data_IF_969043101134
#
_entry.id   IF_969043101134
#
_cell.length_a   1.000
_cell.length_b   1.000
_cell.length_c   1.000
_cell.angle_alpha   90.00
_cell.angle_beta   90.00
_cell.angle_gamma   90.00
#
_symmetry.space_group_name_H-M   'P 1'
#
loop_
_entity.id
_entity.type
_entity.pdbx_description
1 polymer ?
#
# COMPACT_ATOMS: atom_id res chain seq x y z
N UNK A 1 0.34 -30.69 -3.22
CA UNK A 1 0.09 -31.47 -2.41
C UNK A 1 1.15 -30.51 -1.06
N UNK A 2 2.14 -30.10 -1.19
CA UNK A 2 3.10 -29.73 -0.17
C UNK A 2 2.84 -27.88 0.31
N UNK A 3 2.29 -27.24 -1.09
CA UNK A 3 1.85 -26.04 -0.85
C UNK A 3 0.86 -25.89 0.09
N UNK A 4 0.06 -26.63 -0.12
CA UNK A 4 -1.05 -26.56 0.35
C UNK A 4 -1.50 -26.99 2.02
N UNK A 5 -0.49 -28.10 1.72
CA UNK A 5 -0.12 -28.45 3.38
C UNK A 5 0.73 -27.55 4.75
N UNK A 6 1.80 -26.51 3.78
CA UNK A 6 2.00 -25.67 4.42
C UNK A 6 1.19 -24.14 5.01
N UNK A 7 0.83 -24.34 3.71
CA UNK A 7 -0.58 -23.19 3.42
C UNK A 7 -1.61 -23.37 5.17
N UNK A 8 -2.37 -24.88 5.20
CA UNK A 8 -3.00 -25.41 6.18
C UNK A 8 -2.17 -25.06 7.35
N UNK A 9 -0.72 -25.33 7.80
CA UNK A 9 -0.30 -24.95 8.54
C UNK A 9 0.00 -23.47 9.03
N UNK A 10 0.18 -22.82 8.18
CA UNK A 10 0.31 -21.19 8.21
C UNK A 10 -1.10 -20.81 8.75
N UNK A 11 -2.31 -21.39 7.90
CA UNK A 11 -3.64 -20.76 8.59
C UNK A 11 -4.00 -21.39 9.64
N UNK A 12 -3.61 -22.79 10.10
CA UNK A 12 -3.97 -23.31 11.22
C UNK A 12 -3.29 -21.92 12.94
N UNK A 13 -1.98 -21.61 12.58
CA UNK A 13 -1.33 -20.44 13.34
C UNK A 13 -1.63 -18.73 12.91
N UNK A 14 -2.56 -18.52 12.00
CA UNK A 14 -3.20 -17.26 11.81
C UNK A 14 -4.62 -17.86 12.68
N UNK A 15 -4.86 -18.95 12.17
CA UNK A 15 -6.30 -18.98 12.88
C UNK A 15 -6.45 -18.97 14.46
N UNK A 16 -5.22 -19.44 15.19
CA UNK A 16 -4.97 -19.63 16.24
C UNK A 16 -5.25 -17.87 16.92
N UNK A 17 -4.38 -17.10 15.81
CA UNK A 17 -4.16 -15.13 16.39
C UNK A 17 -5.50 -15.12 16.30
N UNK A 18 -6.01 -15.06 15.37
CA UNK A 18 -7.64 -14.34 14.82
C UNK A 18 -8.40 -15.13 16.03
N UNK A 19 -8.71 -16.39 16.25
CA UNK A 19 -9.44 -17.05 17.06
C UNK A 19 -9.46 -16.76 18.53
N UNK A 20 -8.12 -16.21 19.16
CA UNK A 20 -8.24 -15.50 20.20
C UNK A 20 -8.46 -14.15 20.52
N UNK A 21 -8.55 -13.73 19.36
CA UNK A 21 -9.55 -11.94 18.85
C UNK A 21 -10.66 -12.52 19.21
N UNK A 22 -11.33 -13.42 18.29
CA UNK A 22 -12.28 -13.27 18.52
C UNK A 22 -12.96 -14.10 19.80
N UNK A 23 -12.64 -14.62 21.16
CA UNK A 23 -12.91 -15.14 21.96
C UNK A 23 -12.70 -13.38 22.68
N UNK A 24 -11.54 -12.72 22.67
CA UNK A 24 -12.23 -11.16 23.33
C UNK A 24 -13.00 -10.50 23.13
N UNK A 25 -13.66 -10.60 21.74
CA UNK A 25 -14.66 -9.65 21.11
C UNK A 25 -15.81 -10.41 21.00
N UNK A 26 -16.06 -11.25 21.48
CA UNK A 26 -17.26 -12.43 21.53
C UNK A 26 -18.10 -13.15 20.55
N UNK A 27 -17.06 -13.19 19.18
CA UNK A 27 -17.73 -13.50 18.30
C UNK A 27 -17.93 -15.41 17.64
N UNK A 28 -17.04 -15.82 18.54
CA UNK A 28 -17.11 -17.13 18.18
C UNK A 28 -18.36 -17.81 18.66
N UNK A 29 -19.07 -17.58 18.99
CA UNK A 29 -21.18 -18.22 19.05
C UNK A 29 -21.69 -17.70 17.69
N UNK A 30 -21.18 -16.23 17.18
CA UNK A 30 -21.75 -16.40 15.95
C UNK A 30 -21.51 -17.13 14.75
N UNK A 31 -20.03 -17.75 15.08
CA UNK A 31 -19.65 -18.90 14.25
C UNK A 31 -19.81 -20.40 14.20
N UNK A 32 -20.14 -20.62 15.25
CA UNK A 32 -20.40 -21.57 15.71
C UNK A 32 -22.67 -21.56 15.10
N UNK A 33 -22.95 -20.25 14.70
CA UNK A 33 -24.49 -20.69 14.93
C UNK A 33 -24.03 -21.03 13.14
N UNK A 34 -23.44 -21.26 12.05
CA UNK A 34 -23.22 -21.59 11.09
C UNK A 34 -23.52 -22.91 11.44
N UNK A 35 -23.26 -23.72 12.47
CA UNK A 35 -23.95 -25.11 12.39
C UNK A 35 -25.02 -25.58 13.52
N UNK A 36 -25.75 -24.52 13.45
CA UNK A 36 -26.92 -24.42 14.12
C UNK A 36 -26.58 -24.76 16.19
N UNK A 37 -25.78 -24.29 16.90
CA UNK A 37 -25.27 -24.63 17.72
C UNK A 37 -24.29 -22.77 18.40
N UNK A 38 -24.78 -22.57 19.62
CA UNK A 38 -23.77 -21.33 20.41
C UNK A 38 -22.74 -21.53 21.22
N UNK A 39 -22.48 -22.65 21.23
CA UNK A 39 -20.92 -22.98 21.64
C UNK A 39 -19.88 -22.36 21.03
N UNK A 40 -19.22 -21.26 21.79
CA UNK A 40 -17.89 -21.18 22.03
C UNK A 40 -16.87 -22.09 21.11
N UNK A 41 -17.26 -23.14 22.03
CA UNK A 41 -15.81 -24.08 21.89
C UNK A 41 -16.42 -24.77 20.32
N UNK A 42 -17.31 -24.69 20.09
CA UNK A 42 -17.64 -25.23 18.76
C UNK A 42 -17.78 -24.66 17.42
N UNK A 43 -17.73 -23.23 17.87
CA UNK A 43 -17.72 -22.17 17.47
C UNK A 43 -15.66 -21.73 16.73
N UNK A 44 -15.35 -21.90 17.65
CA UNK A 44 -13.71 -22.11 17.75
C UNK A 44 -13.14 -23.19 16.86
N UNK A 45 -13.76 -24.35 16.74
CA UNK A 45 -13.15 -25.38 16.28
C UNK A 45 -13.32 -25.18 14.98
N UNK A 46 -15.02 -24.93 14.46
CA UNK A 46 -15.50 -24.72 12.88
C UNK A 46 -14.47 -23.33 12.29
N UNK A 47 -14.10 -22.13 13.04
CA UNK A 47 -13.31 -21.79 12.99
C UNK A 47 -11.58 -22.07 12.39
N UNK A 48 -11.55 -22.94 13.17
CA UNK A 48 -9.98 -23.26 12.96
C UNK A 48 -9.98 -24.38 11.87
N UNK A 49 -10.96 -24.87 11.92
CA UNK A 49 -11.37 -25.57 10.44
C UNK A 49 -10.92 -24.82 9.16
N UNK A 50 -12.26 -23.79 9.03
CA UNK A 50 -12.20 -23.24 7.82
C UNK A 50 -10.21 -22.28 7.63
N UNK A 51 -10.00 -21.81 8.96
CA UNK A 51 -8.86 -21.23 8.86
C UNK A 51 -7.60 -21.99 8.23
N UNK A 52 -7.62 -23.64 8.23
CA UNK A 52 -7.22 -24.50 7.32
C UNK A 52 -7.07 -24.57 6.18
N UNK A 53 -8.27 -24.66 5.82
CA UNK A 53 -9.13 -24.50 4.50
C UNK A 53 -8.53 -23.44 3.57
N UNK A 54 -9.04 -22.29 4.46
CA UNK A 54 -8.49 -20.84 3.61
C UNK A 54 -7.27 -20.74 3.65
N UNK A 55 -6.26 -21.37 4.46
CA UNK A 55 -4.82 -21.33 4.70
C UNK A 55 -3.83 -22.33 3.37
N UNK A 56 -4.53 -23.88 3.00
CA UNK A 56 -4.62 -24.24 2.34
C UNK A 56 -4.44 -23.48 0.74
N UNK A 57 -5.70 -22.75 0.34
CA UNK A 57 -5.91 -22.43 -0.30
C UNK A 57 -4.83 -20.80 -1.03
N UNK A 58 -4.55 -20.16 -0.04
CA UNK A 58 -3.46 -19.47 0.35
C UNK A 58 -2.14 -19.59 -0.55
N UNK A 59 -1.55 -21.05 0.63
CA UNK A 59 -0.26 -21.34 0.00
C UNK A 59 -0.42 -22.17 -1.12
N UNK A 60 -1.39 -22.20 -2.15
CA UNK A 60 -1.37 -22.60 -3.37
C UNK A 60 -1.54 -21.55 -4.37
N UNK A 61 -1.85 -20.43 -3.71
CA UNK A 61 -2.50 -19.21 -4.51
C UNK A 61 -0.72 -18.38 -4.31
N UNK A 62 -0.15 -18.51 -3.70
CA UNK A 62 1.06 -17.62 -3.08
C UNK A 62 2.37 -18.68 -3.71
N UNK A 63 2.07 -19.85 -4.04
CA UNK A 63 2.79 -20.51 -3.91
C UNK A 63 4.66 -20.32 -5.02
N UNK A 64 4.73 -19.13 -5.71
CA UNK A 64 5.25 -18.56 -6.68
C UNK A 64 5.58 -16.99 -7.01
N UNK A 65 4.63 -16.89 -5.62
CA UNK A 65 4.74 -15.11 -5.47
C UNK A 65 5.78 -14.80 -4.62
N UNK A 66 6.16 -13.63 -4.49
CA UNK A 66 6.66 -12.89 -3.71
C UNK A 66 6.65 -11.71 -3.10
N UNK A 67 6.42 -11.09 -1.79
CA UNK A 67 5.62 -10.42 -0.61
C UNK A 67 4.62 -11.31 0.00
N UNK A 68 4.90 -11.92 0.41
CA UNK A 68 3.88 -12.81 0.93
C UNK A 68 3.09 -11.86 1.82
N UNK A 69 3.78 -11.15 2.93
CA UNK A 69 3.20 -10.32 3.74
C UNK A 69 1.54 -9.35 2.92
N UNK A 70 1.80 -8.38 1.77
CA UNK A 70 1.27 -7.80 1.09
C UNK A 70 0.13 -8.82 0.74
N UNK A 71 -0.22 -10.21 -0.24
CA UNK A 71 -0.63 -10.49 -0.43
C UNK A 71 -1.37 -11.41 0.84
N UNK A 72 -1.00 -11.44 1.92
CA UNK A 72 -2.01 -11.95 3.30
C UNK A 72 -2.14 -10.98 3.63
N UNK A 73 -2.22 -9.47 3.59
CA UNK A 73 -3.24 -8.38 4.18
C UNK A 73 -4.49 -8.33 2.82
N UNK A 74 -3.76 -8.41 1.63
CA UNK A 74 -4.67 -8.36 0.65
C UNK A 74 -5.56 -9.71 0.79
N UNK A 75 -5.04 -10.63 1.33
CA UNK A 75 -6.04 -12.40 1.46
C UNK A 75 -7.06 -11.62 3.05
N UNK A 76 -6.36 -11.39 3.96
CA UNK A 76 -7.13 -11.14 4.48
C UNK A 76 -8.21 -10.19 4.58
N UNK A 77 -8.30 -8.73 3.65
CA UNK A 77 -9.56 -7.99 3.32
C UNK A 77 -10.25 -8.39 2.52
N UNK A 78 -9.90 -9.57 1.54
CA UNK A 78 -10.75 -10.50 0.83
C UNK A 78 -11.74 -11.42 1.64
N UNK A 79 -11.23 -12.04 2.65
CA UNK A 79 -11.76 -12.54 3.48
C UNK A 79 -12.43 -12.24 4.54
N UNK A 80 -12.35 -11.19 4.81
CA UNK A 80 -13.02 -10.15 5.79
C UNK A 80 -14.63 -9.88 4.92
N UNK A 81 -14.35 -9.31 3.36
CA UNK A 81 -15.63 -8.93 2.43
C UNK A 81 -16.16 -10.44 2.39
N UNK A 82 -15.62 -11.69 2.15
CA UNK A 82 -16.28 -12.70 2.00
C UNK A 82 -17.02 -13.62 2.89
N UNK A 83 -16.24 -13.60 3.87
CA UNK A 83 -16.74 -14.27 5.37
C UNK A 83 -18.00 -13.70 6.31
N UNK A 84 -17.22 -12.91 6.78
CA UNK A 84 -18.81 -11.96 7.84
C UNK A 84 -19.31 -11.37 6.93
N UNK A 85 -19.24 -10.28 5.65
CA UNK A 85 -20.18 -9.67 5.12
C UNK A 85 -21.11 -10.11 3.87
N UNK A 86 -20.53 -11.43 3.73
CA UNK A 86 -21.10 -12.20 2.49
C UNK A 86 -21.66 -13.50 2.53
N UNK A 87 -20.49 -15.10 3.17
CA UNK A 87 -20.87 -16.05 3.17
C UNK A 87 -21.79 -16.09 4.48
N UNK A 88 -21.10 -15.88 5.90
CA UNK A 88 -22.31 -15.81 6.65
C UNK A 88 -23.13 -14.85 6.61
N UNK A 89 -23.45 -14.29 6.38
CA UNK A 89 -25.33 -14.07 6.51
C UNK A 89 -25.88 -15.01 5.29
N UNK A 90 -25.43 -15.37 4.49
CA UNK A 90 -26.10 -16.41 3.87
C UNK A 90 -26.22 -17.47 4.35
N UNK A 91 -25.42 -18.41 5.07
CA UNK A 91 -25.55 -19.63 5.99
C UNK A 91 -26.02 -19.51 6.56
N UNK A 92 -26.56 -18.15 6.83
CA UNK A 92 -27.64 -17.75 8.64
C UNK A 92 -29.27 -17.47 7.80
N UNK A 93 -28.69 -17.71 6.60
CA UNK A 93 -30.60 -17.23 5.88
C UNK A 93 -30.38 -15.87 5.59
N UNK A 94 -30.22 -15.02 5.97
CA UNK A 94 -30.02 -13.57 6.10
C UNK A 94 -29.25 -12.75 4.65
N UNK A 95 -30.04 -11.92 3.88
CA UNK A 95 -28.93 -11.24 3.02
C UNK A 95 -28.15 -10.87 3.19
N UNK A 96 -27.10 -10.41 2.49
CA UNK A 96 -25.67 -9.91 2.37
C UNK A 96 -25.43 -9.18 3.04
N UNK A 97 -24.84 -8.54 3.45
CA UNK A 97 -24.67 -7.36 4.41
C UNK A 97 -23.68 -6.36 3.99
N UNK A 98 -24.10 -6.19 2.67
CA UNK A 98 -23.11 -5.33 1.77
C UNK A 98 -23.78 -3.69 1.94
N UNK A 99 -23.25 -3.30 3.28
CA UNK A 99 -23.95 -1.56 3.33
C UNK A 99 -22.63 -1.24 4.29
N UNK A 100 -22.17 0.28 3.94
CA UNK A 100 -21.62 0.83 5.16
C UNK A 100 -21.64 0.57 6.97
N UNK A 101 -23.03 0.60 7.08
CA UNK A 101 -23.18 0.62 8.51
C UNK A 101 -22.58 -0.41 9.09
N UNK A 102 -22.48 -2.01 7.96
CA UNK A 102 -22.65 -2.97 8.84
C UNK A 102 -21.14 -3.82 8.56
N UNK A 103 -20.44 -2.42 7.82
CA UNK A 103 -18.81 -3.28 7.35
C UNK A 103 -18.09 -2.07 8.50
N UNK A 104 -18.45 -1.03 9.14
CA UNK A 104 -18.41 -0.12 10.44
C UNK A 104 -18.47 -1.05 11.18
N UNK A 105 -19.65 -1.44 11.53
CA UNK A 105 -19.69 -2.47 13.20
C UNK A 105 -18.90 -3.86 12.55
N UNK A 106 -18.30 -4.51 11.68
CA UNK A 106 -17.41 -5.64 11.29
C UNK A 106 -15.39 -4.33 11.76
N UNK A 107 -15.61 -3.44 11.63
CA UNK A 107 -14.21 -3.22 12.07
C UNK A 107 -13.31 -4.41 12.96
N UNK A 108 -13.94 -4.71 14.35
CA UNK A 108 -12.91 -5.65 14.96
C UNK A 108 -12.65 -7.04 14.06
N UNK A 109 -13.86 -7.37 13.44
CA UNK A 109 -13.41 -8.62 12.36
C UNK A 109 -12.63 -8.22 11.15
N UNK A 110 -12.04 -7.30 10.66
CA UNK A 110 -11.20 -7.17 9.77
C UNK A 110 -10.07 -6.83 9.99
N UNK A 111 -9.73 -6.27 11.62
CA UNK A 111 -8.72 -6.33 11.77
C UNK A 111 -7.91 -7.41 12.46
N UNK A 112 -9.07 -8.60 12.89
CA UNK A 112 -8.55 -9.95 12.84
C UNK A 112 -8.80 -10.13 11.68
N UNK A 113 -8.83 -10.64 10.63
CA UNK A 113 -8.74 -10.99 9.11
C UNK A 113 -7.53 -10.29 8.32
N UNK A 114 -7.06 -8.74 8.55
CA UNK A 114 -5.38 -8.71 8.58
C UNK A 114 -4.33 -9.14 9.76
N UNK A 115 -4.74 -9.83 10.82
CA UNK A 115 -4.00 -10.52 11.38
C UNK A 115 -3.66 -11.64 10.98
N UNK A 116 -5.00 -12.56 10.77
CA UNK A 116 -4.73 -13.80 10.42
C UNK A 116 -4.44 -13.84 8.86
N UNK A 117 -4.30 -12.81 7.72
CA UNK A 117 -3.68 -12.77 6.58
C UNK A 117 -2.25 -12.43 6.73
N UNK A 118 -1.78 -11.82 7.77
CA UNK A 118 -0.40 -10.98 7.84
C UNK A 118 0.28 -12.25 8.50
N UNK A 119 0.08 -12.92 9.46
CA UNK A 119 0.07 -14.37 10.76
C UNK A 119 0.66 -15.29 9.61
N UNK A 120 -0.54 -15.68 8.72
CA UNK A 120 -0.67 -16.93 7.54
C UNK A 120 0.68 -16.15 6.53
N UNK A 121 1.14 -15.37 6.32
CA UNK A 121 1.95 -15.11 5.18
C UNK A 121 3.27 -15.33 5.73
N UNK A 122 3.77 -14.74 7.44
CA UNK A 122 4.44 -14.69 7.82
C UNK A 122 5.14 -16.35 8.40
N UNK A 123 4.33 -17.06 8.61
CA UNK A 123 4.42 -18.65 9.08
C UNK A 123 4.94 -19.38 7.62
N UNK A 124 3.86 -19.57 6.33
CA UNK A 124 4.30 -19.58 4.84
C UNK A 124 5.44 -19.53 4.90
N UNK A 125 6.02 -17.93 4.88
CA UNK A 125 7.23 -17.45 4.65
C UNK A 125 8.31 -17.88 5.35
N UNK A 126 8.35 -18.42 6.32
CA UNK A 126 9.37 -19.50 7.50
C UNK A 126 9.40 -20.80 7.20
N UNK A 127 8.42 -21.20 6.46
CA UNK A 127 8.24 -22.83 6.34
C UNK A 127 8.73 -22.70 4.80
N UNK A 128 8.64 -21.62 3.69
CA UNK A 128 9.43 -21.54 2.51
C UNK A 128 10.80 -20.63 2.93
N UNK A 129 11.52 -21.48 3.04
CA UNK A 129 13.00 -20.87 3.12
C UNK A 129 13.54 -20.64 1.47
N UNK A 130 13.31 -19.27 1.74
CA UNK A 130 13.90 -18.68 0.59
C UNK A 130 15.72 -17.87 1.11
N UNK A 131 16.33 -17.28 -0.09
CA UNK A 131 18.00 -16.91 0.35
C UNK A 131 17.40 -15.58 0.94
N UNK A 132 17.65 -15.31 1.74
CA UNK A 132 17.38 -13.82 2.57
C UNK A 132 18.65 -13.76 3.20
N UNK A 133 19.04 -12.58 2.52
CA UNK A 133 20.87 -12.35 3.19
C UNK A 133 20.41 -10.98 3.79
N UNK A 134 21.03 -11.68 5.19
CA UNK A 134 20.74 -10.80 6.46
C UNK A 134 22.05 -9.90 6.28
N UNK A 135 21.36 -8.28 5.86
CA UNK A 135 22.99 -7.68 5.85
C UNK A 135 22.70 -6.29 6.67
N UNK A 136 23.77 -6.92 7.76
CA UNK A 136 23.67 -5.69 8.75
C UNK A 136 23.69 -3.98 8.42
N UNK A 137 24.80 -3.82 7.50
CA UNK A 137 24.11 -2.72 6.53
C UNK A 137 23.11 -2.12 6.74
N UNK A 138 22.16 -3.19 6.12
CA UNK A 138 20.63 -2.38 5.38
C UNK A 138 20.05 -2.46 6.93
N UNK A 139 20.00 -2.98 7.70
CA UNK A 139 19.33 -2.35 8.87
C UNK A 139 19.69 -1.71 9.74
N UNK A 140 20.99 -0.75 9.44
CA UNK A 140 21.89 0.47 10.33
C UNK A 140 20.81 1.56 9.28
N UNK A 141 20.96 1.38 7.69
CA UNK A 141 20.48 2.01 7.12
C UNK A 141 19.08 2.86 6.79
N UNK A 142 18.37 1.10 6.79
CA UNK A 142 17.13 1.50 6.99
C UNK A 142 16.59 2.28 8.38
N UNK A 143 17.42 1.57 9.41
CA UNK A 143 16.87 2.26 10.79
C UNK A 143 16.94 4.03 10.74
N UNK A 144 18.01 4.39 10.51
CA UNK A 144 18.38 5.62 9.76
C UNK A 144 17.34 6.42 9.06
N UNK A 145 17.22 5.89 7.99
CA UNK A 145 15.74 6.53 7.32
C UNK A 145 15.04 6.69 7.82
N UNK A 146 14.26 5.29 8.75
CA UNK A 146 12.92 5.71 9.71
C UNK A 146 13.13 7.00 10.66
N UNK A 147 14.50 6.81 11.06
CA UNK A 147 14.24 8.32 12.43
C UNK A 147 14.83 9.71 11.75
N UNK A 148 15.11 9.57 10.29
CA UNK A 148 15.12 10.87 10.00
C UNK A 148 13.95 11.14 9.29
N UNK A 149 12.73 10.19 9.21
CA UNK A 149 11.07 10.33 7.88
C UNK A 149 11.17 10.89 9.22
N UNK A 150 10.64 10.46 10.67
CA UNK A 150 9.36 10.51 11.77
C UNK A 150 9.46 12.33 11.43
N UNK A 151 10.64 13.21 12.25
CA UNK A 151 10.76 14.35 12.51
C UNK A 151 10.17 15.20 11.19
N UNK A 152 10.61 14.80 9.65
CA UNK A 152 10.44 15.50 8.66
C UNK A 152 8.36 15.60 9.07
N UNK A 153 8.09 14.45 9.24
CA UNK A 153 6.29 14.20 9.30
C UNK A 153 5.53 15.13 10.61
N UNK A 154 6.56 15.24 11.67
CA UNK A 154 6.03 16.02 12.83
C UNK A 154 5.61 15.09 13.86
N UNK A 155 5.59 13.70 13.53
CA UNK A 155 5.74 12.81 14.63
C UNK A 155 5.61 12.76 16.12
N UNK A 156 6.84 13.44 16.28
CA UNK A 156 6.80 13.70 18.04
C UNK A 156 7.70 12.35 18.37
N UNK A 157 8.32 12.49 19.38
CA UNK A 157 9.45 11.54 19.68
C UNK A 157 8.75 10.11 20.08
N UNK A 158 7.54 9.42 20.03
CA UNK A 158 6.66 8.33 19.71
C UNK A 158 7.38 8.00 18.30
N UNK A 159 7.08 8.70 17.79
CA UNK A 159 7.28 8.79 16.03
C UNK A 159 8.78 8.64 15.97
N UNK A 160 9.81 8.71 16.78
CA UNK A 160 10.94 7.80 16.68
C UNK A 160 11.37 6.74 17.19
N UNK A 161 10.45 6.14 17.99
CA UNK A 161 10.81 4.99 18.00
C UNK A 161 10.11 3.68 17.03
N UNK A 162 8.75 4.56 16.76
CA UNK A 162 8.16 3.91 15.55
C UNK A 162 8.75 3.72 13.98
N UNK A 163 9.69 5.19 13.91
CA UNK A 163 10.41 5.30 12.65
C UNK A 163 12.17 4.25 13.03
N UNK A 164 12.32 4.24 13.95
CA UNK A 164 13.80 3.60 14.15
C UNK A 164 12.73 2.13 13.89
N UNK A 165 11.95 1.60 14.10
CA UNK A 165 11.11 0.22 14.28
C UNK A 165 11.05 0.30 12.94
N UNK A 166 10.61 0.88 12.53
CA UNK A 166 9.85 0.74 10.84
C UNK A 166 10.79 0.15 9.94
N UNK A 167 12.16 0.82 10.18
CA UNK A 167 13.56 0.86 9.67
C UNK A 167 13.75 -0.18 10.00
N UNK A 168 14.17 -0.93 10.92
CA UNK A 168 14.63 -1.99 11.38
C UNK A 168 14.08 -3.13 10.49
N UNK A 169 12.34 -3.14 10.78
CA UNK A 169 11.80 -4.26 10.46
C UNK A 169 11.34 -4.49 8.64
N UNK A 170 11.55 -3.09 8.41
CA UNK A 170 11.37 -3.15 6.70
C UNK A 170 12.90 -4.08 6.47
N UNK A 171 14.10 -3.47 6.70
CA UNK A 171 15.25 -4.18 6.57
C UNK A 171 15.12 -6.10 6.77
N UNK A 172 14.34 -6.76 7.77
CA UNK A 172 14.36 -7.75 8.21
C UNK A 172 13.66 -8.36 7.29
N UNK A 173 11.96 -7.95 6.64
CA UNK A 173 11.30 -8.44 5.68
C UNK A 173 11.98 -8.46 4.62
N UNK A 174 12.59 -7.33 4.11
CA UNK A 174 12.54 -7.08 2.63
C UNK A 174 13.66 -7.39 2.06
N UNK A 175 14.63 -7.35 2.96
CA UNK A 175 16.52 -7.48 2.65
C UNK A 175 16.87 -6.27 1.87
N UNK A 176 18.25 -6.97 1.42
CA UNK A 176 18.79 -5.18 0.42
C UNK A 176 18.06 -6.09 -0.72
N UNK A 177 17.48 -4.93 -1.72
CA UNK A 177 16.71 -5.38 -2.93
C UNK A 177 17.42 -4.54 -4.36
N UNK A 178 17.64 -4.68 -5.13
CA UNK A 178 18.22 -4.16 -6.45
C UNK A 178 16.58 -3.36 -7.25
N UNK A 179 16.06 -2.94 -6.50
CA UNK A 179 14.82 -1.75 -7.18
C UNK A 179 14.65 -1.04 -6.96
N UNK A 180 14.02 -0.31 -8.14
CA UNK A 180 13.78 1.26 -8.53
C UNK A 180 13.37 1.73 -7.18
N UNK A 181 13.52 3.22 -6.96
CA UNK A 181 12.62 4.16 -5.89
C UNK A 181 11.45 3.91 -6.06
N UNK A 182 10.73 4.12 -7.13
CA UNK A 182 9.02 3.97 -7.37
C UNK A 182 8.46 2.82 -6.45
N UNK A 183 8.65 1.82 -7.04
CA UNK A 183 8.13 0.46 -6.23
C UNK A 183 8.70 0.36 -4.78
N UNK A 184 9.54 0.70 -4.59
CA UNK A 184 10.19 0.87 -2.85
C UNK A 184 9.36 2.35 -2.36
N UNK A 185 9.05 2.96 -2.71
CA UNK A 185 7.95 4.16 -2.28
C UNK A 185 6.57 3.39 -2.13
N UNK A 186 6.21 2.98 -2.88
CA UNK A 186 4.68 2.25 -3.28
C UNK A 186 4.69 0.55 -1.38
N UNK A 187 6.16 0.42 -1.84
CA UNK A 187 6.19 -0.89 -0.84
C UNK A 187 5.98 -0.21 0.31
N UNK A 188 7.18 1.33 1.05
CA UNK A 188 7.13 1.48 1.69
C UNK A 188 5.49 1.76 2.28
N UNK A 189 4.67 2.78 1.76
CA UNK A 189 3.66 3.20 1.94
C UNK A 189 2.31 2.10 2.37
N UNK A 190 2.43 0.96 1.59
CA UNK A 190 1.77 -0.47 2.09
C UNK A 190 2.19 -1.18 3.48
N UNK A 191 3.82 -1.13 3.69
CA UNK A 191 4.53 -1.47 4.98
C UNK A 191 3.78 -0.69 6.38
N UNK A 192 3.91 0.72 6.03
CA UNK A 192 3.12 1.51 6.72
C UNK A 192 1.75 1.56 6.86
N UNK A 193 1.01 0.82 6.37
CA UNK A 193 -0.63 0.25 6.88
C UNK A 193 -0.33 -0.81 7.25
N UNK A 194 0.58 -1.69 7.44
CA UNK A 194 0.81 -2.93 7.95
C UNK A 194 1.19 -2.37 9.44
N UNK A 195 1.77 -1.83 9.53
CA UNK A 195 2.18 -0.25 10.87
C UNK A 195 1.52 -0.16 11.32
N UNK A 196 0.44 0.66 10.83
CA UNK A 196 -0.94 1.72 11.53
C UNK A 196 -1.72 0.32 12.15
N UNK A 197 -1.80 -0.61 11.78
CA UNK A 197 -2.95 -1.77 12.16
C UNK A 197 -2.10 -2.10 13.03
N UNK A 198 -0.55 -2.39 13.06
CA UNK A 198 0.15 -3.26 14.16
C UNK A 198 0.91 -2.11 15.22
N UNK A 199 1.01 -1.05 15.14
CA UNK A 199 1.39 -0.32 16.41
C UNK A 199 0.39 1.20 16.72
N UNK A 200 -0.43 1.65 15.91
CA UNK A 200 -1.35 2.57 16.40
C UNK A 200 -2.64 2.16 16.93
N UNK A 201 -2.91 1.14 15.98
CA UNK A 201 -3.84 -0.22 16.32
C UNK A 201 -4.19 -0.86 17.75
N UNK A 202 -2.86 -1.36 17.80
CA UNK A 202 -2.75 -2.83 18.39
C UNK A 202 -2.13 -2.54 19.62
N UNK A 203 -0.56 -2.44 19.04
CA UNK A 203 0.45 -2.79 20.40
C UNK A 203 0.44 -1.10 21.27
N UNK A 204 -0.21 0.18 20.55
CA UNK A 204 -0.29 0.93 21.56
C UNK A 204 -1.27 1.16 22.54
N UNK A 205 -2.38 0.59 22.09
CA UNK A 205 -3.56 0.72 23.39
C UNK A 205 -3.12 -0.45 24.21
N UNK A 206 -2.21 -1.40 23.98
CA UNK A 206 -2.00 -2.89 24.96
C UNK A 206 -1.12 -1.86 25.47
N UNK A 207 0.17 -1.39 25.68
CA UNK A 207 1.04 -0.65 26.00
C UNK A 207 0.69 0.77 27.22
N UNK A 208 -0.32 1.15 26.89
CA UNK A 208 -1.41 2.24 27.31
C UNK A 208 -2.12 1.71 28.64
N UNK A 209 -2.20 0.14 28.66
CA UNK A 209 -3.22 -0.40 29.55
C UNK A 209 -4.45 -0.72 29.36
N UNK A 210 -4.51 -0.35 27.78
CA UNK A 210 -6.41 -0.22 27.17
C UNK A 210 -6.93 -1.15 27.06
N UNK A 211 -5.89 -2.36 26.63
CA UNK A 211 -6.64 -3.38 25.81
C UNK A 211 -6.39 -3.45 24.59
N UNK A 212 -7.26 -4.31 24.00
CA UNK A 212 -7.50 -4.34 22.29
C UNK A 212 -8.56 -3.30 22.10
N UNK A 213 -8.47 -2.75 21.46
CA UNK A 213 -8.77 -0.99 21.22
C UNK A 213 -9.81 -1.21 19.72
N UNK A 214 -9.97 -2.52 19.43
CA UNK A 214 -10.43 -2.64 17.82
C UNK A 214 -12.00 -2.47 18.14
N UNK A 215 -11.99 -1.14 18.57
CA UNK A 215 -13.98 -0.87 18.44
C UNK A 215 -13.43 0.18 17.06
N UNK A 216 -14.79 0.28 17.15
CA UNK A 216 -15.10 1.01 15.62
C UNK A 216 -14.71 2.10 15.84
N UNK A 217 -15.06 2.97 17.41
CA UNK A 217 -14.91 4.39 17.58
C UNK A 217 -13.39 4.95 17.97
N UNK A 218 -12.53 3.34 18.61
CA UNK A 218 -11.46 3.94 18.91
C UNK A 218 -10.63 3.86 17.41
N UNK A 219 -10.76 2.90 16.37
CA UNK A 219 -10.28 2.88 15.25
C UNK A 219 -10.23 4.00 14.42
N UNK A 220 -11.39 4.94 14.77
CA UNK A 220 -11.80 6.16 13.94
C UNK A 220 -10.64 7.23 14.85
N UNK A 221 -10.83 7.31 15.93
CA UNK A 221 -9.40 7.67 16.40
C UNK A 221 -8.06 7.27 16.03
N UNK A 222 -7.74 6.07 15.77
CA UNK A 222 -6.73 5.64 15.28
C UNK A 222 -6.38 5.99 14.02
N UNK A 223 -7.35 6.52 12.95
CA UNK A 223 -7.29 6.65 11.50
C UNK A 223 -6.97 7.47 11.35
N UNK A 224 -6.59 8.77 12.07
CA UNK A 224 -6.27 10.16 12.38
C UNK A 224 -4.61 9.91 11.92
N UNK A 225 -3.95 9.04 12.34
CA UNK A 225 -2.25 8.81 12.22
C UNK A 225 -2.17 7.68 10.95
N UNK A 226 -2.58 7.31 10.37
CA UNK A 226 -3.15 6.51 9.19
C UNK A 226 -1.96 6.91 7.86
N UNK A 227 -2.54 8.72 7.60
CA UNK A 227 -1.40 9.26 6.58
C UNK A 227 -0.33 9.29 7.18
N UNK A 228 0.19 9.95 8.14
CA UNK A 228 1.34 9.50 8.92
C UNK A 228 1.92 8.43 8.67
N UNK A 229 1.64 7.38 8.94
CA UNK A 229 2.45 6.07 9.07
C UNK A 229 2.43 5.69 7.72
N UNK A 230 1.47 5.88 6.04
CA UNK A 230 2.00 5.65 5.23
C UNK A 230 3.17 6.22 4.54
N UNK A 231 3.01 7.48 5.24
CA UNK A 231 3.89 8.72 4.73
C UNK A 231 5.45 8.40 5.47
N UNK A 232 5.29 7.69 6.19
CA UNK A 232 6.40 7.61 7.28
C UNK A 232 7.27 5.62 6.19
N UNK A 233 6.64 5.11 6.55
CA UNK A 233 6.58 3.67 5.63
C UNK A 233 7.42 4.51 4.13
N UNK A 234 6.94 4.77 3.17
CA UNK A 234 7.18 5.61 1.63
C UNK A 234 8.36 6.14 2.30
N UNK A 235 8.61 6.94 2.69
CA UNK A 235 9.48 7.82 3.13
C UNK A 235 11.03 7.06 3.89
N UNK A 236 10.40 6.21 4.60
CA UNK A 236 12.20 4.96 5.05
C UNK A 236 12.35 4.55 4.18
N UNK A 237 11.43 3.66 3.09
CA UNK A 237 11.70 2.73 1.81
C UNK A 237 12.45 3.74 0.95
N UNK A 238 11.65 5.01 0.66
CA UNK A 238 12.80 5.65 -0.35
C UNK A 238 14.07 6.02 0.44
N UNK A 239 13.99 6.68 1.23
CA UNK A 239 15.56 6.93 1.65
C UNK A 239 16.92 5.76 2.37
N UNK A 240 16.02 4.73 2.56
CA UNK A 240 16.61 3.67 2.67
C UNK A 240 17.29 2.98 0.98
N UNK A 241 16.48 3.13 0.03
CA UNK A 241 17.37 2.83 -1.10
C UNK A 241 18.19 4.03 -1.91
N UNK A 242 18.04 4.95 -1.43
CA UNK A 242 18.87 6.51 -1.79
C UNK A 242 20.16 6.11 -0.45
N UNK A 243 20.35 6.16 0.25
CA UNK A 243 21.90 6.09 1.41
C UNK A 243 22.02 4.72 0.67
N UNK A 244 21.32 3.59 0.22
CA UNK A 244 22.47 2.38 -0.53
C UNK A 244 22.42 2.63 -1.97
N UNK A 245 22.11 3.67 -2.35
CA UNK A 245 22.59 3.90 -4.16
C UNK A 245 24.00 4.90 -3.36
N UNK A 246 24.07 6.12 -2.24
CA UNK A 246 25.39 6.26 -1.90
C UNK A 246 26.18 5.89 -1.15
N UNK A 247 25.96 4.56 -0.80
CA UNK A 247 27.10 3.95 -0.23
C UNK A 247 27.34 3.22 -1.24
N UNK A 248 27.04 2.69 -2.26
CA UNK A 248 27.15 1.67 -3.64
C UNK A 248 28.30 2.89 -4.19
N UNK A 249 28.15 3.86 -4.44
CA UNK A 249 28.88 5.10 -5.08
C UNK A 249 29.92 5.64 -4.45
N UNK A 250 29.75 5.16 -3.47
CA UNK A 250 31.12 6.01 -2.08
C UNK A 250 32.06 5.03 -2.11
N UNK A 251 31.55 3.83 -1.89
CA UNK A 251 32.58 2.67 -1.10
C UNK A 251 32.45 0.94 -2.59
N UNK A 252 32.04 1.42 -3.76
CA UNK A 252 32.15 0.63 -4.91
C UNK A 252 33.47 1.02 -5.73
N UNK A 253 34.61 0.18 -5.89
CA UNK A 253 35.25 0.93 -7.18
C UNK A 253 34.82 1.10 -8.72
N UNK A 254 33.72 0.19 -8.86
CA UNK A 254 32.75 -0.19 -9.95
C UNK A 254 32.57 1.27 -10.85
N UNK A 255 33.29 1.94 -11.28
CA UNK A 255 32.54 3.16 -12.39
C UNK A 255 32.38 3.20 -13.26
N UNK A 256 32.07 1.71 -13.94
CA UNK A 256 32.10 1.65 -15.23
C UNK A 256 30.46 1.20 -15.68
N UNK A 257 29.90 0.77 -13.96
CA UNK A 257 28.48 0.61 -14.14
C UNK A 257 27.30 1.88 -14.00
N UNK A 258 28.47 2.72 -13.30
CA UNK A 258 27.80 4.46 -13.18
C UNK A 258 27.64 4.93 -14.44
N UNK A 259 29.18 4.71 -15.17
CA UNK A 259 29.02 5.15 -16.33
C UNK A 259 27.77 4.77 -17.42
N UNK A 260 27.55 3.51 -17.73
CA UNK A 260 26.99 2.83 -18.37
C UNK A 260 25.38 3.10 -18.24
N UNK A 261 24.60 3.56 -17.22
CA UNK A 261 23.70 4.30 -16.72
C UNK A 261 23.79 5.68 -16.79
N UNK A 262 24.31 6.03 -17.58
CA UNK A 262 24.31 8.15 -17.35
C UNK A 262 24.62 7.73 -18.89
N UNK A 263 25.29 7.09 -19.87
CA UNK A 263 25.29 7.53 -21.50
C UNK A 263 24.40 6.70 -22.08
N UNK A 264 22.95 6.16 -21.48
CA UNK A 264 21.59 5.61 -22.35
C UNK A 264 20.81 7.15 -22.39
N UNK A 265 21.02 7.63 -23.56
CA UNK A 265 20.09 9.44 -24.15
C UNK A 265 18.76 9.28 -23.75
N UNK A 266 18.19 8.25 -22.83
CA UNK A 266 16.67 7.94 -22.84
C UNK A 266 15.94 8.96 -21.44
N UNK A 267 17.03 9.69 -21.31
CA UNK A 267 16.18 10.53 -19.58
C UNK A 267 15.41 12.05 -20.42
N UNK A 268 15.91 12.72 -20.98
CA UNK A 268 15.19 13.45 -21.68
C UNK A 268 13.66 13.16 -22.24
N UNK A 269 13.50 12.08 -23.04
CA UNK A 269 12.55 11.27 -23.82
C UNK A 269 11.86 11.23 -22.62
N UNK A 270 11.84 10.27 -21.33
CA UNK A 270 11.27 10.11 -20.27
C UNK A 270 10.45 10.99 -19.53
N UNK A 271 11.32 11.97 -19.01
CA UNK A 271 11.01 13.61 -18.84
C UNK A 271 9.76 13.49 -19.97
N UNK A 272 9.80 14.27 -20.75
CA UNK A 272 8.78 15.17 -21.89
C UNK A 272 7.59 13.65 -21.80
N UNK A 273 8.04 12.05 -21.15
CA UNK A 273 6.80 11.21 -21.73
C UNK A 273 6.01 11.75 -20.04
N UNK A 274 6.82 11.85 -19.30
CA UNK A 274 6.13 12.35 -17.93
C UNK A 274 5.38 13.58 -18.31
N UNK A 275 5.67 15.10 -18.61
CA UNK A 275 4.79 16.27 -18.69
C UNK A 275 3.68 15.46 -19.51
N UNK A 276 3.32 14.90 -20.94
CA UNK A 276 2.07 14.46 -21.41
C UNK A 276 1.44 14.27 -20.68
N UNK A 277 2.03 12.91 -19.70
CA UNK A 277 0.99 11.89 -19.14
C UNK A 277 0.49 12.60 -18.36
N UNK A 278 1.56 13.53 -17.59
CA UNK A 278 0.75 14.47 -15.96
C UNK A 278 -0.32 15.45 -16.97
N UNK A 279 -0.05 15.89 -18.34
CA UNK A 279 -0.94 16.63 -18.21
C UNK A 279 -2.30 16.16 -18.89
N UNK A 280 -2.04 15.33 -19.84
CA UNK A 280 -3.61 14.09 -19.33
C UNK A 280 -4.24 13.86 -18.44
N UNK A 281 -3.25 13.15 -17.51
CA UNK A 281 -3.98 13.21 -15.69
C UNK A 281 -4.45 14.19 -15.38
N UNK A 282 -3.66 15.19 -15.13
CA UNK A 282 -3.86 16.63 -14.91
C UNK A 282 -5.92 17.16 -15.60
N UNK A 283 -5.69 17.08 -16.87
CA UNK A 283 -7.02 17.25 -17.24
C UNK A 283 -8.05 16.39 -16.90
N UNK A 284 -8.01 14.85 -16.85
CA UNK A 284 -9.07 14.15 -16.46
C UNK A 284 -9.48 14.55 -14.83
N UNK A 285 -8.52 15.36 -14.00
CA UNK A 285 -8.58 15.27 -12.74
C UNK A 285 -9.24 16.37 -12.66
N UNK A 286 -9.37 17.68 -13.40
CA UNK A 286 -10.06 18.87 -13.91
C UNK A 286 -11.57 18.85 -13.61
N UNK A 287 -11.92 17.42 -13.99
CA UNK A 287 -13.26 17.31 -14.34
C UNK A 287 -13.92 17.54 -13.19
N UNK A 288 -13.19 16.19 -12.34
CA UNK A 288 -13.69 16.25 -10.18
C UNK A 288 -13.43 17.54 -9.70
N UNK A 289 -12.68 18.20 -9.91
CA UNK A 289 -12.31 19.72 -9.28
C UNK A 289 -13.35 20.36 -9.63
N UNK A 290 -13.65 20.36 -11.04
CA UNK A 290 -14.91 21.27 -10.77
C UNK A 290 -16.02 21.07 -10.69
N UNK A 291 -16.51 19.52 -10.94
CA UNK A 291 -17.69 19.13 -9.76
C UNK A 291 -17.78 19.49 -8.53
N UNK A 292 -16.85 19.86 -7.98
CA UNK A 292 -17.08 19.76 -6.29
C UNK A 292 -16.20 21.33 -6.25
N UNK A 293 -15.98 22.45 -7.14
CA UNK A 293 -15.38 23.64 -7.26
C UNK A 293 -14.41 23.88 -6.47
N UNK A 294 -13.32 22.97 -6.63
CA UNK A 294 -11.71 22.87 -6.01
C UNK A 294 -11.02 23.78 -6.27
N UNK A 295 -11.44 23.89 -7.62
CA UNK A 295 -10.10 25.09 -8.19
C UNK A 295 -9.69 26.77 -7.24
N UNK A 296 -10.54 26.90 -6.53
CA UNK A 296 -10.41 28.31 -5.82
C UNK A 296 -9.54 28.02 -4.55
N UNK A 297 -9.45 26.37 -4.24
CA UNK A 297 -8.37 26.38 -3.48
C UNK A 297 -7.01 26.08 -3.78
N UNK A 298 -6.90 25.92 -4.81
CA UNK A 298 -5.47 25.45 -5.62
C UNK A 298 -4.79 26.85 -5.79
N UNK A 299 -5.63 28.13 -6.15
CA UNK A 299 -5.68 28.98 -6.52
C UNK A 299 -4.69 30.06 -5.48
N UNK A 300 -5.33 29.50 -4.44
CA UNK A 300 -4.97 29.87 -3.31
C UNK A 300 -3.33 30.04 -2.64
N UNK A 301 -2.92 28.64 -3.50
CA UNK A 301 -1.46 28.86 -3.29
C UNK A 301 -0.70 30.02 -3.38
N UNK A 302 -0.98 31.09 -4.57
CA UNK A 302 -0.78 31.97 -5.25
C UNK A 302 -1.16 32.89 -5.15
N UNK A 303 -1.85 32.76 -3.73
CA UNK A 303 -2.81 34.09 -3.61
C UNK A 303 -3.45 34.59 -4.24
N UNK A 304 -4.38 33.68 -5.18
CA UNK A 304 -5.63 33.89 -6.03
C UNK A 304 -6.98 33.45 -5.23
N UNK A 305 -8.01 33.79 -5.50
CA UNK A 305 -9.19 32.87 -5.63
C UNK A 305 -10.00 32.81 -7.03
N UNK A 306 -9.55 33.13 -8.26
CA UNK A 306 -9.78 32.68 -9.51
C UNK A 306 -9.25 31.00 -9.76
N UNK A 307 -10.77 30.37 -10.20
CA UNK A 307 -10.68 28.97 -10.67
C UNK A 307 -10.09 28.74 -12.09
N UNK A 308 -9.64 29.78 -13.12
CA UNK A 308 -9.12 30.10 -13.83
C UNK A 308 -7.39 30.15 -13.83
N UNK A 309 -7.01 30.23 -12.40
CA UNK A 309 -5.56 30.67 -11.93
C UNK A 309 -5.47 29.07 -11.63
N UNK A 310 -6.55 28.56 -10.23
CA UNK A 310 -6.58 27.37 -9.99
C UNK A 310 -6.02 26.39 -10.94
N UNK A 311 -6.88 26.35 -12.24
CA UNK A 311 -7.17 25.41 -13.45
C UNK A 311 -5.49 25.62 -13.89
N UNK A 312 -5.14 26.95 -14.21
CA UNK A 312 -3.38 26.96 -14.33
C UNK A 312 -2.38 26.24 -13.49
N UNK A 313 -2.26 26.50 -12.27
CA UNK A 313 -1.74 25.94 -11.25
C UNK A 313 -1.87 24.58 -11.35
N UNK A 314 -3.20 24.11 -11.37
CA UNK A 314 -3.38 22.52 -11.26
C UNK A 314 -2.72 21.67 -12.15
N UNK A 315 -3.02 22.25 -13.87
CA UNK A 315 -1.99 21.86 -14.61
C UNK A 315 -0.34 21.91 -14.58
N UNK A 316 -0.43 22.67 -14.18
CA UNK A 316 1.18 22.73 -13.90
C UNK A 316 1.84 21.96 -12.71
N UNK A 317 1.65 22.14 -11.59
CA UNK A 317 1.32 20.47 -10.91
C UNK A 317 1.36 19.45 -11.06
N UNK A 318 0.14 19.12 -12.00
CA UNK A 318 0.17 18.33 -12.53
C UNK A 318 1.33 17.43 -14.00
N UNK A 319 1.79 17.91 -14.47
CA UNK A 319 2.95 17.93 -14.74
C UNK A 319 4.76 17.66 -14.14
N UNK A 320 4.26 18.48 -13.40
CA UNK A 320 5.83 18.02 -12.19
C UNK A 320 5.68 16.89 -11.49
N UNK A 321 4.04 16.41 -11.04
CA UNK A 321 4.25 14.99 -10.79
C UNK A 321 4.16 14.02 -11.91
N UNK A 322 3.56 14.36 -12.85
CA UNK A 322 3.80 13.14 -13.69
C UNK A 322 5.14 12.87 -14.65
N UNK A 323 6.36 14.46 -14.16
CA UNK A 323 7.41 13.82 -14.38
C UNK A 323 8.19 13.06 -13.35
N UNK A 324 7.92 13.47 -12.17
CA UNK A 324 8.31 12.47 -11.12
C UNK A 324 7.84 10.99 -11.32
N UNK A 325 7.03 10.45 -11.70
CA UNK A 325 6.26 9.38 -12.11
C UNK A 325 7.31 8.69 -13.01
N UNK A 326 7.45 9.40 -13.93
CA UNK A 326 8.10 9.35 -15.06
C UNK A 326 9.86 8.42 -14.61
N UNK A 327 10.21 9.54 -13.50
CA UNK A 327 11.67 9.22 -12.89
C UNK A 327 11.82 8.53 -12.24
N UNK A 328 10.35 8.05 -11.36
CA UNK A 328 10.60 6.63 -10.15
C UNK A 328 9.71 5.71 -10.74
N UNK A 329 9.32 5.77 -11.83
CA UNK A 329 8.62 4.19 -12.27
C UNK A 329 9.15 3.83 -14.15
N UNK A 330 10.05 4.66 -14.35
CA UNK A 330 10.77 4.08 -15.27
C UNK A 330 11.01 2.72 -15.68
N UNK A 331 10.70 1.81 -17.00
CA UNK A 331 10.79 0.53 -16.81
C UNK A 331 10.04 -0.02 -16.34
N UNK A 332 9.06 0.12 -15.35
CA UNK A 332 7.53 -0.87 -14.34
C UNK A 332 7.05 -0.95 -15.40
N UNK A 333 6.30 -0.32 -16.34
CA UNK A 333 4.99 0.31 -16.79
C UNK A 333 5.29 -0.79 -18.20
N UNK A 334 5.00 -2.33 -18.36
CA UNK A 334 5.51 -3.31 -19.16
C UNK A 334 3.82 -3.31 -20.40
N UNK A 335 3.10 -3.06 -19.99
CA UNK A 335 1.59 -3.56 -20.13
C UNK A 335 0.56 -2.73 -19.81
N UNK A 336 -0.37 -2.44 -19.65
CA UNK A 336 -1.35 -1.56 -19.76
C UNK A 336 -1.57 -1.56 -18.66
N UNK A 337 -2.33 -2.81 -17.61
CA UNK A 337 -2.56 -3.07 -16.34
C UNK A 337 -1.73 -2.68 -15.38
N UNK A 338 -0.36 -2.73 -15.74
CA UNK A 338 1.00 -2.30 -14.96
C UNK A 338 0.86 -0.79 -14.69
N UNK A 339 0.70 -0.59 -15.73
CA UNK A 339 0.75 1.62 -16.00
C UNK A 339 0.00 1.98 -15.31
N UNK A 340 -1.40 1.34 -15.48
CA UNK A 340 -2.79 1.60 -14.37
C UNK A 340 -2.47 0.97 -12.64
N UNK A 341 -1.81 0.02 -12.66
CA UNK A 341 -1.41 -0.37 -11.17
C UNK A 341 -0.46 0.62 -10.08
N UNK A 342 0.39 0.61 -10.80
CA UNK A 342 1.45 1.65 -10.37
C UNK A 342 0.85 3.06 -10.23
N UNK A 343 -0.03 3.63 -11.18
CA UNK A 343 -0.48 4.83 -11.49
C UNK A 343 -1.60 4.98 -10.33
N UNK A 344 -2.68 4.10 -10.47
CA UNK A 344 -3.32 4.39 -8.99
C UNK A 344 -2.75 4.01 -7.60
N UNK A 345 -1.38 3.54 -7.98
CA UNK A 345 -0.89 3.16 -6.28
C UNK A 345 0.18 4.67 -5.90
N UNK A 346 0.44 5.54 -7.38
CA UNK A 346 0.82 6.37 -7.03
C UNK A 346 -0.04 7.99 -7.16
N UNK A 347 -1.08 7.70 -7.60
CA UNK A 347 -2.08 8.63 -7.18
C UNK A 347 -2.50 8.73 -5.51
N UNK A 348 -2.52 7.09 -5.25
CA UNK A 348 -3.41 7.21 -3.88
C UNK A 348 -2.23 8.03 -2.71
N UNK A 349 -0.77 7.61 -3.08
CA UNK A 349 -0.02 8.09 -2.82
C UNK A 349 0.07 10.02 -2.69
N UNK A 350 -0.18 10.20 -3.48
CA UNK A 350 -0.36 11.84 -3.88
C UNK A 350 -1.64 12.36 -2.96
N UNK A 351 -2.57 11.79 -3.15
CA UNK A 351 -3.61 12.06 -2.33
C UNK A 351 -3.06 12.03 -0.94
N UNK A 352 -2.42 11.17 -0.08
CA UNK A 352 -2.10 11.67 1.11
C UNK A 352 -0.73 12.16 0.81
N UNK A 353 0.08 12.59 0.65
CA UNK A 353 1.18 13.09 0.38
C UNK A 353 0.75 15.04 -0.34
N UNK A 354 0.26 14.65 -0.63
CA UNK A 354 -0.35 16.25 -1.61
C UNK A 354 -1.55 16.94 -1.12
N UNK A 355 -2.64 16.32 -1.29
CA UNK A 355 -3.83 17.23 -0.81
C UNK A 355 -3.80 17.03 0.91
N UNK A 356 -3.40 15.95 1.26
CA UNK A 356 -3.88 15.82 2.73
C UNK A 356 -3.17 16.47 3.88
N UNK A 357 -2.03 16.54 2.92
CA UNK A 357 -0.65 17.21 4.12
C UNK A 357 0.18 18.69 3.21
N UNK A 358 0.73 18.19 1.83
CA UNK A 358 1.11 19.54 1.50
C UNK A 358 0.38 20.86 1.50
N UNK A 359 -0.72 20.20 0.69
CA UNK A 359 -1.90 21.90 0.28
C UNK A 359 -1.98 22.11 1.37
N UNK A 360 -2.80 21.91 2.57
CA UNK A 360 -3.06 22.67 3.73
C UNK A 360 -1.26 23.16 4.13
N UNK A 361 -0.35 22.63 4.23
CA UNK A 361 0.74 22.99 4.85
C UNK A 361 1.23 24.32 4.19
N UNK A 362 1.04 24.52 2.59
CA UNK A 362 1.55 24.98 1.76
C UNK A 362 0.83 26.12 2.09
N UNK A 363 -0.57 26.50 2.27
CA UNK A 363 -1.42 27.18 2.75
C UNK A 363 -1.57 27.80 4.20
N UNK A 364 -0.40 27.30 4.82
CA UNK A 364 -0.41 27.98 6.33
C UNK A 364 -1.09 26.90 7.39
N UNK A 365 -1.60 25.62 6.95
CA UNK A 365 -3.15 24.77 8.03
C UNK A 365 -1.92 23.74 8.16
N UNK A 366 -2.40 22.78 9.42
CA UNK A 366 -2.08 21.69 9.47
C UNK A 366 -2.38 20.51 8.71
N UNK A 367 -1.95 19.64 8.39
CA UNK A 367 -2.19 18.35 7.42
C UNK A 367 -3.56 18.06 7.95
N UNK A 368 -4.18 17.55 7.38
CA UNK A 368 -5.70 17.04 7.40
C UNK A 368 -6.01 15.58 6.97
N UNK A 369 -5.68 15.17 8.43
CA UNK A 369 -5.31 13.62 8.85
C UNK A 369 -6.61 13.39 9.13
N UNK A 370 -7.75 14.14 10.12
CA UNK A 370 -8.36 13.91 10.80
C UNK A 370 -9.55 12.66 10.17
N UNK A 371 -10.36 11.84 10.81
CA UNK A 371 -11.41 11.22 9.97
C UNK A 371 -12.02 11.84 9.38
N UNK A 372 -12.43 13.14 9.97
CA UNK A 372 -13.68 14.09 9.26
C UNK A 372 -13.50 14.56 8.01
N UNK A 373 -12.18 15.37 8.40
CA UNK A 373 -10.87 15.57 6.97
C UNK A 373 -10.68 14.28 6.30
N UNK A 374 -10.56 13.20 6.05
CA UNK A 374 -10.72 12.30 5.17
C UNK A 374 -11.48 12.28 4.72
N UNK A 375 -12.62 11.77 5.19
CA UNK A 375 -14.23 11.88 4.72
C UNK A 375 -14.75 12.98 4.11
N UNK A 376 -14.12 14.30 4.22
CA UNK A 376 -14.37 15.33 3.45
C UNK A 376 -13.43 15.57 1.90
N UNK A 377 -12.83 14.80 1.93
CA UNK A 377 -11.47 14.64 0.97
C UNK A 377 -12.05 14.10 0.31
N UNK A 378 -12.81 12.71 0.53
CA UNK A 378 -13.42 11.72 -0.33
C UNK A 378 -13.21 11.86 -1.90
N UNK A 379 -13.92 13.02 -2.59
CA UNK A 379 -14.05 13.30 -3.87
C UNK A 379 -12.78 13.46 -4.67
N UNK A 380 -11.15 14.14 -3.85
CA UNK A 380 -10.05 14.07 -4.38
C UNK A 380 -9.84 13.33 -4.16
N UNK A 381 -9.58 12.00 -3.55
CA UNK A 381 -9.41 10.70 -3.65
C UNK A 381 -9.50 10.00 -5.04
N UNK A 382 -10.93 10.12 -5.62
CA UNK A 382 -11.36 9.48 -6.68
C UNK A 382 -10.71 9.94 -7.68
N UNK A 383 -10.08 11.58 -7.88
CA UNK A 383 -9.51 12.24 -8.90
C UNK A 383 -8.09 11.99 -8.88
N UNK A 384 -7.51 11.75 -7.67
CA UNK A 384 -5.88 10.96 -7.56
C UNK A 384 -6.04 10.07 -7.83
N UNK A 385 -7.25 9.07 -7.62
CA UNK A 385 -6.53 7.38 -8.27
C UNK A 385 -7.05 7.90 -9.90
N UNK A 386 -7.49 8.45 -10.61
CA UNK A 386 -8.15 8.25 -11.76
C UNK A 386 -7.13 9.09 -12.59
N UNK A 387 -6.77 9.98 -12.06
CA UNK A 387 -4.97 10.99 -12.06
C UNK A 387 -3.92 9.58 -12.14
N UNK A 388 -3.83 8.93 -11.34
CA UNK A 388 -2.93 8.58 -11.43
C UNK A 388 -2.76 6.99 -12.69
N UNK A 389 -3.98 6.85 -12.73
CA UNK A 389 -4.59 5.79 -13.69
C UNK A 389 -4.02 5.98 -14.84
N UNK A 390 -4.18 7.41 -15.24
CA UNK A 390 -4.69 8.06 -16.51
C UNK A 390 -2.66 8.47 -17.13
N UNK A 391 -2.12 8.75 -15.52
CA UNK A 391 -0.25 8.76 -16.15
C UNK A 391 0.27 8.06 -16.20
N UNK A 392 -0.27 6.63 -15.06
CA UNK A 392 0.83 5.29 -15.88
C UNK A 392 0.11 4.91 -17.07
N UNK A 393 -0.87 4.94 -17.31
CA UNK A 393 -1.61 4.24 -19.22
C UNK A 393 -0.88 5.21 -19.78
N UNK A 394 -0.88 6.17 -20.07
CA UNK A 394 -0.45 7.35 -20.72
C UNK A 394 1.45 6.86 -20.75
N UNK A 395 1.43 7.51 -20.07
CA UNK A 395 3.23 7.26 -20.14
C UNK A 395 3.76 5.53 -20.42
N UNK A 396 2.78 4.64 -20.10
CA UNK A 396 3.27 3.25 -20.42
C UNK A 396 3.29 3.17 -22.34
N UNK A 397 2.10 4.06 -23.04
CA UNK A 397 1.48 3.87 -24.01
C UNK A 397 2.84 4.49 -24.49
N UNK A 398 3.28 5.70 -24.79
CA UNK A 398 4.21 6.80 -24.89
C UNK A 398 5.87 6.03 -25.06
N UNK A 399 6.39 5.16 -23.90
CA UNK A 399 7.35 4.22 -23.84
C UNK A 399 7.32 3.10 -24.43
N UNK A 400 5.99 2.54 -24.98
CA UNK A 400 6.18 1.42 -25.76
C UNK A 400 6.12 1.92 -27.54
N UNK A 401 6.04 2.86 -27.82
CA UNK A 401 6.13 3.46 -29.07
C UNK A 401 7.97 3.60 -28.78
N UNK A 402 8.08 4.10 -27.93
CA UNK A 402 9.82 4.21 -28.21
C UNK A 402 10.62 2.84 -27.91
N UNK A 403 11.44 2.07 -29.38
CA UNK A 403 11.87 1.07 -29.21
C UNK A 403 13.25 2.01 -29.16
N UNK A 404 14.11 0.98 -28.62
CA UNK A 404 15.58 2.07 -28.88
C UNK A 404 15.84 1.56 -29.90
N UNK A 405 16.61 2.47 -31.30
CA UNK A 405 16.90 2.26 -32.32
C UNK A 405 18.09 0.90 -32.31
N UNK A 406 18.63 0.66 -31.15
CA UNK A 406 19.58 -0.27 -31.46
C UNK A 406 19.06 -1.73 -31.14
N UNK A 407 18.39 -1.68 -30.52
CA UNK A 407 17.17 -3.14 -30.38
C UNK A 407 16.55 -3.04 -31.52
N UNK A 408 16.88 -4.53 -32.39
CA UNK A 408 16.09 -5.37 -32.96
C UNK A 408 14.40 -5.83 -32.26
N UNK A 409 13.39 -5.43 -33.16
CA UNK A 409 11.74 -5.55 -33.24
C UNK A 409 11.42 -6.90 -31.91
N UNK A 410 12.54 -7.87 -32.41
CA UNK A 410 12.08 -9.46 -31.87
C UNK A 410 13.08 -9.18 -30.59
N UNK A 411 14.35 -8.95 -30.03
CA UNK A 411 14.62 -8.11 -28.83
C UNK A 411 14.47 -7.36 -27.68
N UNK A 412 13.13 -6.39 -28.43
CA UNK A 412 12.60 -5.69 -27.74
C UNK A 412 11.25 -6.78 -27.19
N UNK A 413 10.54 -7.39 -28.01
CA UNK A 413 9.47 -8.17 -27.79
C UNK A 413 10.10 -9.40 -26.72
N UNK A 414 10.84 -9.82 -26.73
CA UNK A 414 11.41 -11.05 -25.91
C UNK A 414 12.00 -10.09 -24.38
N UNK A 415 12.57 -9.26 -24.16
CA UNK A 415 12.71 -8.14 -23.18
C UNK A 415 11.82 -7.89 -22.44
N UNK A 416 10.63 -7.52 -23.28
CA UNK A 416 9.30 -7.25 -22.89
C UNK A 416 8.68 -8.36 -22.01
N UNK A 417 8.61 -9.65 -22.81
CA UNK A 417 7.86 -11.40 -22.26
C UNK A 417 9.09 -11.23 -21.01
N UNK A 418 9.59 -11.33 -20.72
CA UNK A 418 10.91 -11.67 -19.87
C UNK A 418 10.44 -10.61 -18.55
N UNK A 419 10.86 -9.34 -18.80
CA UNK A 419 10.02 -8.25 -18.10
C UNK A 419 8.34 -7.94 -17.23
N UNK A 420 7.50 -8.95 -18.36
CA UNK A 420 6.12 -8.93 -17.85
C UNK A 420 6.05 -10.23 -16.97
N UNK A 421 6.53 -11.34 -17.27
CA UNK A 421 6.95 -12.61 -16.53
C UNK A 421 7.39 -12.48 -15.30
N UNK A 422 8.54 -11.65 -15.11
CA UNK A 422 8.68 -11.36 -14.22
C UNK A 422 8.11 -10.44 -12.67
N UNK A 423 7.36 -9.71 -13.75
CA UNK A 423 6.48 -8.73 -12.62
C UNK A 423 4.76 -9.51 -12.69
N UNK A 424 4.80 -9.97 -13.10
CA UNK A 424 3.64 -11.20 -12.31
C UNK A 424 4.16 -11.96 -11.28
N UNK A 425 5.40 -12.37 -11.05
CA UNK A 425 6.02 -13.27 -10.30
C UNK A 425 6.33 -11.80 -8.81
N UNK A 426 6.42 -10.79 -9.23
CA UNK A 426 7.14 -9.66 -8.46
C UNK A 426 6.05 -9.55 -7.25
N UNK A 427 6.67 -8.06 -6.15
CA UNK A 427 5.60 -7.47 -5.73
C UNK A 427 4.39 -6.66 -6.18
N UNK A 428 4.72 -6.42 -7.57
CA UNK A 428 3.71 -5.54 -7.77
C UNK A 428 2.25 -5.62 -7.52
N UNK A 429 1.94 -6.39 -8.44
CA UNK A 429 0.30 -7.24 -7.94
C UNK A 429 -0.10 -7.36 -6.95
N UNK A 430 0.46 -7.37 -5.92
CA UNK A 430 0.36 -7.81 -4.70
C UNK A 430 0.03 -5.99 -3.97
N UNK A 431 1.24 -5.48 -3.90
CA UNK A 431 0.98 -3.84 -3.90
C UNK A 431 -0.02 -3.21 -4.42
N UNK A 432 -0.15 -3.36 -5.72
CA UNK A 432 -1.55 -2.52 -5.86
C UNK A 432 -3.00 -2.68 -5.77
N UNK A 433 -2.83 -4.70 -5.20
CA UNK A 433 -4.45 -4.65 -5.13
C UNK A 433 -4.40 -4.39 -3.48
N UNK A 434 -3.16 -4.49 -2.39
CA UNK A 434 -3.51 -4.03 -1.76
C UNK A 434 -3.49 -2.80 -1.21
N UNK A 435 -3.04 -1.69 -2.19
CA UNK A 435 -3.52 -0.02 -2.15
C UNK A 435 -5.10 0.30 -2.52
N UNK A 436 -5.47 -0.63 -3.82
CA UNK A 436 -6.50 -0.87 -3.79
C UNK A 436 -7.61 -0.68 -2.63
N UNK A 437 -6.72 -1.56 -2.08
CA UNK A 437 -7.74 -2.29 -0.59
C UNK A 437 -7.82 -1.20 0.18
N UNK A 438 -6.31 -0.64 0.50
CA UNK A 438 -6.76 0.15 1.95
C UNK A 438 -7.81 1.41 1.24
N UNK A 439 -7.59 1.88 0.05
CA UNK A 439 -8.17 2.96 -0.67
C UNK A 439 -9.59 2.61 -0.33
N UNK A 440 -10.28 1.41 -0.58
CA UNK A 440 -11.72 0.90 -0.62
C UNK A 440 -12.13 0.92 0.42
N UNK A 441 -11.15 1.07 1.95
CA UNK A 441 -11.39 1.07 3.05
C UNK A 441 -11.37 2.10 3.81
N UNK A 442 -11.16 3.75 2.94
CA UNK A 442 -11.21 4.35 3.33
C UNK A 442 -12.96 4.94 4.32
N UNK A 443 -13.86 4.96 3.20
CA UNK A 443 -14.94 5.28 3.53
C UNK A 443 -15.67 4.37 4.87
N UNK A 444 -15.33 3.16 5.22
CA UNK A 444 -15.57 2.45 5.99
C UNK A 444 -14.86 3.21 7.55
N UNK A 445 -13.76 3.50 7.09
CA UNK A 445 -12.82 3.60 8.43
C UNK A 445 -12.96 5.28 9.27
N UNK A 446 -13.43 5.96 8.33
CA UNK A 446 -13.80 7.41 8.45
C UNK A 446 -15.24 7.50 8.72
N UNK A 447 -16.41 6.92 8.34
CA UNK A 447 -17.55 7.55 7.88
C UNK A 447 -18.09 7.26 9.99
#
# INVERSE_FOLDING_TARGET
>A
MRNAGFGALAGLVGGLVFGGVMVLIGFLPTVAAIVRTDSPVVGFTVHMLLAAIIGSVFGVLVARQRELLFWGLAYGVLWWFLGPLTLLPILLGRPVAWDVATAQALIPSLLGHLAYGAVTAAVLALLSPGERRFEPGLVVRATAAGLLTAPVLGLGWRGLIVGALVGASYAVIFGERGEGSGPALIRGAAFGFAWWALAAVTISPLLDGRGLQWTPAAVRVAVASLPGHLLLGAGTALLTCWLGGLARAVFSDDVRHALEGRLVGGRVISIWHGVIAGLAGGVIFTGVMVAVGFLPAVAALVGSGSAIVGLVIHLLISQVVGVTYAVLFRRRSFDPASGIGWGVSYGFLWWVLGNLTLLPVLLGATPRWSGAALALAFPSLIGHLAYGAVVGLVYQRLEERVSPWHLTRSEAATARAAARHEQTLSAAPALWSLVTCVALLIPILVS
#
